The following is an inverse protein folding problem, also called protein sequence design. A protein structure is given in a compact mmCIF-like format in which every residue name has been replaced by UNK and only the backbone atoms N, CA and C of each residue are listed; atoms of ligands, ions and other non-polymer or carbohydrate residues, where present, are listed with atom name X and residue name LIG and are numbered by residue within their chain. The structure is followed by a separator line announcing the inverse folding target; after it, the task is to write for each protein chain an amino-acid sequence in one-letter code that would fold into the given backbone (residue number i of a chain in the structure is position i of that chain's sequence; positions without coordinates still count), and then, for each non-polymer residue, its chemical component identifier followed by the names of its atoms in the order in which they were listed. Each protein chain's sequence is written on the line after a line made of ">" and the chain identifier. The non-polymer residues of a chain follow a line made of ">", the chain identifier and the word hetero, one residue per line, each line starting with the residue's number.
data_IF_718295425640
#
_entry.id   IF_718295425640
#
_cell.length_a   1.000
_cell.length_b   1.000
_cell.length_c   1.000
_cell.angle_alpha   90.00
_cell.angle_beta   90.00
_cell.angle_gamma   90.00
#
_symmetry.space_group_name_H-M   'P 1'
#
loop_
_entity.id
_entity.type
_entity.pdbx_description
1 polymer ?
#
# COMPACT_ATOMS: atom_id res chain seq x y z
N UNK A 1 1.32 -12.32 2.44
CA UNK A 1 0.70 -10.99 1.39
C UNK A 1 1.84 -9.53 1.59
N UNK A 2 2.43 -9.28 2.86
CA UNK A 2 3.54 -8.26 2.82
C UNK A 2 4.50 -8.72 2.70
N UNK A 3 5.17 -9.91 2.55
CA UNK A 3 6.38 -10.26 1.45
C UNK A 3 6.36 -9.61 0.42
N UNK A 4 5.23 -9.96 -0.64
CA UNK A 4 4.88 -9.42 -1.46
C UNK A 4 4.32 -8.10 -1.37
N UNK A 5 4.12 -7.42 -0.97
CA UNK A 5 3.88 -6.46 -0.77
C UNK A 5 5.77 -5.41 -0.71
N UNK A 6 6.28 -5.86 0.08
CA UNK A 6 7.82 -5.38 0.15
C UNK A 6 8.73 -5.42 -1.25
N UNK A 7 8.57 -6.86 -1.59
CA UNK A 7 9.34 -7.17 -3.10
C UNK A 7 8.74 -6.25 -4.90
N UNK A 8 7.21 -6.05 -4.07
CA UNK A 8 6.61 -4.56 -5.22
C UNK A 8 7.11 -3.07 -4.85
N UNK A 9 6.97 -3.04 -3.54
CA UNK A 9 7.79 -1.71 -3.29
C UNK A 9 9.03 -1.74 -4.08
N UNK A 10 9.91 -2.12 -3.86
CA UNK A 10 11.38 -2.41 -4.48
C UNK A 10 11.02 -2.38 -6.06
N UNK A 11 10.52 -3.49 -6.62
CA UNK A 11 10.39 -4.06 -8.30
C UNK A 11 9.81 -2.82 -8.93
N UNK A 12 8.66 -2.33 -8.25
CA UNK A 12 7.69 -1.14 -8.94
C UNK A 12 8.25 0.38 -8.71
N UNK A 13 8.38 0.59 -7.23
CA UNK A 13 8.56 1.98 -6.63
C UNK A 13 9.91 2.11 -6.60
N UNK A 14 10.99 1.22 -6.63
CA UNK A 14 12.06 1.43 -6.40
C UNK A 14 12.62 1.98 -4.84
N UNK A 15 11.60 1.53 -3.94
CA UNK A 15 12.07 1.89 -2.41
C UNK A 15 12.25 0.55 -1.55
N UNK A 16 13.24 0.73 -1.00
CA UNK A 16 13.90 -0.55 0.41
C UNK A 16 13.05 -0.65 1.28
N UNK A 17 12.55 0.36 1.65
CA UNK A 17 11.51 0.23 3.27
C UNK A 17 9.96 1.42 3.01
N UNK A 18 9.27 0.90 3.48
CA UNK A 18 7.67 1.59 3.25
C UNK A 18 8.73 3.05 4.36
N UNK A 19 7.65 3.76 3.81
CA UNK A 19 7.65 5.15 5.47
C UNK A 19 7.28 4.77 6.63
N UNK A 20 7.19 5.53 7.56
CA UNK A 20 6.24 5.21 8.64
C UNK A 20 4.21 5.38 8.43
N UNK A 21 3.74 4.24 9.18
CA UNK A 21 2.56 3.58 8.71
C UNK A 21 2.15 3.43 7.72
N UNK A 22 2.78 3.19 6.40
CA UNK A 22 2.65 2.38 5.40
C UNK A 22 2.38 1.24 5.36
N UNK A 23 3.10 0.55 6.26
CA UNK A 23 3.12 -1.08 6.41
C UNK A 23 1.80 -1.28 7.05
N UNK A 24 1.46 -0.71 8.20
CA UNK A 24 0.20 -1.26 8.71
C UNK A 24 -1.07 -0.56 7.79
N UNK A 25 -1.09 0.08 7.01
CA UNK A 25 -1.61 0.62 6.03
C UNK A 25 -2.08 -0.43 5.39
N UNK A 26 -1.02 -0.37 4.67
CA UNK A 26 -1.30 -1.78 3.47
C UNK A 26 -1.76 -2.90 4.46
N UNK A 27 -1.30 -3.78 5.54
CA UNK A 27 -1.57 -4.63 6.24
C UNK A 27 -3.24 -4.58 6.32
N UNK A 28 -3.63 -3.76 7.02
CA UNK A 28 -5.00 -3.58 7.20
C UNK A 28 -6.04 -4.09 5.70
N UNK A 29 -5.34 -3.24 4.78
CA UNK A 29 -6.15 -3.11 3.45
C UNK A 29 -5.95 -5.03 3.17
N UNK A 30 -4.87 -5.32 3.15
CA UNK A 30 -4.72 -6.37 2.66
C UNK A 30 -5.87 -7.46 3.29
N UNK A 31 -5.64 -7.57 4.54
CA UNK A 31 -6.82 -8.19 5.72
C UNK A 31 -8.33 -7.46 5.43
N UNK A 32 -8.55 -6.67 4.19
CA UNK A 32 -10.10 -6.10 3.65
C UNK A 32 -10.59 -5.95 4.89
N UNK A 33 -9.79 -4.85 5.72
CA UNK A 33 -10.53 -4.04 6.59
C UNK A 33 -10.40 -2.80 5.99
N UNK A 34 -11.72 -1.98 6.35
CA UNK A 34 -11.71 -0.77 6.40
C UNK A 34 -11.06 0.52 6.99
N UNK A 35 -10.52 1.14 6.16
CA UNK A 35 -9.08 1.61 6.91
C UNK A 35 -9.49 3.65 5.96
N UNK A 36 -9.25 4.32 7.53
CA UNK A 36 -9.16 5.33 7.41
C UNK A 36 -7.50 6.37 7.46
N UNK A 37 -7.15 6.75 6.70
CA UNK A 37 -5.75 6.93 6.52
C UNK A 37 -5.92 8.99 6.72
N UNK A 38 -5.58 9.40 7.94
CA UNK A 38 -4.87 10.27 7.86
C UNK A 38 -3.17 10.95 7.67
N UNK A 39 -3.18 11.53 6.45
CA UNK A 39 -1.24 11.26 6.30
C UNK A 39 -1.05 12.94 5.40
N UNK A 40 -0.29 13.54 5.60
CA UNK A 40 0.01 15.24 4.66
C UNK A 40 0.30 14.81 3.35
N UNK A 41 0.10 15.55 2.54
CA UNK A 41 0.44 15.82 1.25
C UNK A 41 1.48 15.68 0.90
N UNK A 42 2.12 14.53 0.00
CA UNK A 42 3.32 14.12 -0.31
C UNK A 42 3.94 13.15 0.78
N UNK A 43 3.63 12.66 1.96
CA UNK A 43 3.53 11.61 3.15
C UNK A 43 3.21 10.18 2.43
N UNK A 44 3.00 9.37 1.40
CA UNK A 44 3.14 8.53 0.44
C UNK A 44 1.90 7.95 0.69
N UNK A 45 0.32 8.60 0.61
CA UNK A 45 -0.48 7.75 0.85
C UNK A 45 -1.11 7.12 -0.32
N UNK A 46 -0.36 7.22 -1.89
CA UNK A 46 -0.69 6.71 -2.84
C UNK A 46 -0.31 5.35 -3.10
N UNK A 47 0.96 5.23 -2.80
CA UNK A 47 1.18 4.12 -2.41
C UNK A 47 0.60 2.71 -1.50
N UNK A 48 -0.28 3.26 -0.35
CA UNK A 48 -0.64 2.55 0.63
C UNK A 48 -2.20 1.62 0.00
N UNK A 49 -2.49 2.11 -1.75
CA UNK A 49 -3.56 1.88 -2.23
C UNK A 49 -3.19 0.84 -3.39
N UNK A 50 -1.89 1.48 -3.77
CA UNK A 50 -1.19 1.02 -5.28
C UNK A 50 -0.64 -0.44 -5.16
N UNK A 51 -0.45 -1.23 -3.89
CA UNK A 51 0.31 -1.82 -3.61
C UNK A 51 -0.69 -3.03 -3.31
N UNK A 52 -1.50 -2.80 -2.54
CA UNK A 52 -2.71 -3.87 -2.64
C UNK A 52 -3.72 -4.05 -3.92
N UNK A 53 -3.45 -2.82 -4.94
CA UNK A 53 -4.44 -2.93 -6.18
C UNK A 53 -3.13 -3.98 -7.15
N UNK A 54 -1.75 -3.90 -6.64
CA UNK A 54 -0.86 -5.12 -7.28
C UNK A 54 -1.23 -6.34 -7.11
N UNK A 55 -1.37 -7.03 -5.87
CA UNK A 55 -1.33 -7.80 -5.20
C UNK A 55 -2.92 -8.17 -5.04
N UNK A 56 -4.57 -7.54 -5.26
CA UNK A 56 -5.91 -8.43 -5.31
C UNK A 56 -6.03 -8.88 -6.45
N UNK A 57 -6.43 -9.78 -6.90
CA UNK A 57 -6.71 -10.04 -8.52
C UNK A 57 -8.19 -8.90 -8.67
N UNK A 58 -8.30 -8.74 -9.95
CA UNK A 58 -8.84 -7.45 -10.51
C UNK A 58 -8.58 -6.33 -10.46
N UNK A 59 -9.62 -4.99 -10.68
CA UNK A 59 -9.27 -3.52 -10.54
C UNK A 59 -9.69 -3.05 -9.32
N UNK A 60 -8.63 -2.50 -8.80
CA UNK A 60 -8.69 -1.08 -8.03
C UNK A 60 -9.52 0.42 -8.27
N UNK A 61 -10.31 0.94 -7.44
CA UNK A 61 -11.03 2.17 -8.34
C UNK A 61 -10.57 2.84 -7.15
N UNK A 62 -10.23 4.06 -7.55
CA UNK A 62 -10.02 5.11 -7.13
C UNK A 62 -10.89 6.36 -7.50
N UNK A 63 -10.86 7.21 -6.28
CA UNK A 63 -12.31 8.94 -6.73
C UNK A 63 -11.20 9.82 -6.23
#
# INVERSE_FOLDING_TARGET
>A
MMHQAKSLLKSVFGYDTFRPLQAEIIENVLNKKDTLVVMPTGGGKSICYQIPALIFDGLTVVV
#
